data_IF_979847734241
#
_entry.id   IF_979847734241
#
_cell.length_a   1.000
_cell.length_b   1.000
_cell.length_c   1.000
_cell.angle_alpha   90.00
_cell.angle_beta   90.00
_cell.angle_gamma   90.00
#
_symmetry.space_group_name_H-M   'P 1'
#
loop_
_entity.id
_entity.type
_entity.pdbx_description
1 polymer ?
#
# COMPACT_ATOMS: atom_id res chain seq x y z
N UNK A 1 -2.24 19.92 14.04
CA UNK A 1 -1.84 18.84 13.37
C UNK A 1 -1.63 18.99 11.64
N UNK A 2 -0.22 18.26 11.89
CA UNK A 2 0.75 18.89 10.55
C UNK A 2 -0.11 17.39 9.86
N UNK A 3 -0.56 18.38 8.47
CA UNK A 3 -1.64 17.75 7.41
C UNK A 3 -0.51 16.80 7.04
N UNK A 4 -0.06 15.21 6.88
CA UNK A 4 0.66 14.60 5.92
C UNK A 4 0.17 14.01 4.82
N UNK A 5 0.27 14.52 3.82
CA UNK A 5 -0.45 14.27 2.78
C UNK A 5 0.20 13.30 1.89
N UNK A 6 0.13 12.63 1.49
CA UNK A 6 0.80 11.47 0.55
C UNK A 6 1.72 12.59 -0.25
N UNK A 7 1.64 13.45 -0.34
CA UNK A 7 2.47 14.14 -1.57
C UNK A 7 3.22 15.06 -0.76
N UNK A 8 3.06 15.93 0.40
CA UNK A 8 3.94 15.76 1.31
C UNK A 8 5.39 14.75 1.93
N UNK A 9 4.96 13.53 2.14
CA UNK A 9 5.95 12.45 2.52
C UNK A 9 6.69 12.00 1.18
N UNK A 10 6.35 11.98 0.06
CA UNK A 10 6.80 11.71 -1.36
C UNK A 10 7.80 10.44 -1.04
N UNK A 11 7.39 9.34 -0.78
CA UNK A 11 7.90 8.50 0.09
C UNK A 11 8.54 7.13 -1.09
N UNK A 12 9.43 6.49 -0.70
CA UNK A 12 10.62 5.94 -1.50
C UNK A 12 10.07 3.98 -1.57
N UNK A 13 8.95 3.81 -0.67
CA UNK A 13 8.45 2.87 -0.56
C UNK A 13 6.83 2.49 -0.63
N UNK A 14 6.01 2.46 -1.56
CA UNK A 14 4.66 1.85 -0.95
C UNK A 14 4.07 1.05 -0.71
N UNK A 15 3.55 0.48 0.47
CA UNK A 15 2.62 -1.19 0.85
C UNK A 15 1.25 -0.76 0.59
N UNK A 16 0.53 -0.79 -0.17
CA UNK A 16 -0.78 -0.95 -0.12
C UNK A 16 -1.59 -2.14 0.07
N UNK A 17 -2.36 -2.06 1.32
CA UNK A 17 -3.36 -3.07 0.87
C UNK A 17 -5.11 -2.81 1.17
N UNK A 18 -5.25 -3.16 -0.05
CA UNK A 18 -6.97 -3.53 -0.62
C UNK A 18 -7.58 -4.97 -0.77
N UNK A 19 -8.84 -4.91 0.14
CA UNK A 19 -9.50 -5.62 -0.14
C UNK A 19 -10.82 -5.25 -1.13
N UNK A 20 -11.37 -6.42 -1.32
CA UNK A 20 -12.68 -5.78 -2.97
C UNK A 20 -13.86 -5.76 -1.91
N UNK A 21 -14.08 -6.27 -0.81
CA UNK A 21 -15.35 -6.53 0.27
C UNK A 21 -15.06 -4.80 0.65
N UNK A 22 -14.34 -4.27 1.14
CA UNK A 22 -14.00 -2.94 1.95
C UNK A 22 -14.18 -2.18 1.04
N UNK A 23 -14.32 -2.02 -0.51
CA UNK A 23 -13.99 -1.10 -1.13
C UNK A 23 -15.87 -1.11 -2.21
N UNK A 24 -16.82 -1.53 -1.31
CA UNK A 24 -17.87 -1.95 -2.41
C UNK A 24 -17.90 -2.73 -3.42
N UNK A 25 -17.01 -4.12 -3.37
CA UNK A 25 -16.92 -4.39 -5.10
C UNK A 25 -16.04 -4.02 -5.81
N UNK A 26 -15.83 -2.62 -5.96
CA UNK A 26 -15.03 -1.69 -7.03
C UNK A 26 -14.14 -2.06 -6.98
N UNK A 27 -13.88 -3.21 -8.68
CA UNK A 27 -12.11 -3.39 -9.19
C UNK A 27 -11.47 -2.35 -9.18
N UNK A 28 -12.09 -1.11 -10.19
CA UNK A 28 -11.66 0.09 -10.24
C UNK A 28 -10.90 0.66 -9.36
N UNK A 29 -11.00 1.19 -8.18
CA UNK A 29 -10.89 2.51 -7.37
C UNK A 29 -8.96 2.14 -7.05
N UNK A 30 -8.75 0.38 -7.39
CA UNK A 30 -6.95 0.86 -7.03
C UNK A 30 -6.70 1.23 -8.01
N UNK A 31 -7.19 0.69 -9.40
CA UNK A 31 -6.09 0.93 -10.83
C UNK A 31 -6.36 2.78 -10.90
N UNK A 32 -7.61 3.61 -10.62
CA UNK A 32 -8.11 4.88 -11.01
C UNK A 32 -7.08 5.12 -9.99
N UNK A 33 -6.58 5.12 -8.51
CA UNK A 33 -5.89 5.59 -7.82
C UNK A 33 -4.18 5.98 -8.56
N UNK A 34 -4.31 4.11 -8.96
CA UNK A 34 -2.63 4.23 -9.26
C UNK A 34 -2.40 5.35 -10.80
N UNK A 35 -3.34 5.20 -11.56
CA UNK A 35 -3.52 5.99 -12.64
C UNK A 35 -3.44 7.42 -12.56
N UNK A 36 -4.20 8.10 -11.15
CA UNK A 36 -3.80 9.30 -10.93
C UNK A 36 -2.50 9.93 -11.88
N UNK A 37 -2.12 11.82 -11.82
CA UNK A 37 -1.33 12.68 -12.12
C UNK A 37 -0.27 12.21 -10.66
N UNK A 38 -1.10 12.67 -9.53
CA UNK A 38 -0.48 12.44 -8.36
C UNK A 38 0.34 11.03 -8.00
N UNK A 39 -0.27 9.96 -8.05
CA UNK A 39 0.30 8.91 -7.99
C UNK A 39 1.28 8.32 -8.74
N UNK A 40 1.29 8.64 -10.05
CA UNK A 40 2.41 8.47 -10.89
C UNK A 40 3.52 9.73 -10.97
N UNK A 41 3.14 10.89 -10.10
CA UNK A 41 4.39 12.17 -9.20
C UNK A 41 5.09 11.12 -8.25
N UNK A 42 4.62 10.13 -7.58
CA UNK A 42 5.74 9.64 -6.79
C UNK A 42 6.67 9.08 -6.69
N UNK A 43 8.10 9.16 -6.18
CA UNK A 43 9.19 8.39 -6.24
C UNK A 43 8.75 6.69 -5.99
N UNK A 44 7.89 6.74 -5.09
CA UNK A 44 7.99 5.29 -4.95
C UNK A 44 6.94 4.37 -6.28
N UNK A 45 6.19 5.19 -7.13
CA UNK A 45 5.35 4.49 -8.07
C UNK A 45 6.45 4.68 -9.08
N UNK A 46 7.00 6.10 -9.88
CA UNK A 46 8.34 5.98 -10.43
C UNK A 46 9.56 4.85 -10.57
N UNK A 47 9.70 4.44 -9.42
CA UNK A 47 10.83 3.39 -9.00
C UNK A 47 10.34 2.32 -8.95
N UNK A 48 8.78 1.97 -9.17
CA UNK A 48 8.32 0.46 -9.46
C UNK A 48 8.18 -0.31 -8.13
N UNK A 49 8.26 0.80 -7.02
CA UNK A 49 9.01 0.39 -5.28
C UNK A 49 7.40 0.74 -4.35
N UNK A 50 6.16 0.38 -5.35
CA UNK A 50 4.68 -0.13 -5.11
C UNK A 50 4.57 -1.14 -5.09
N UNK A 51 4.17 -1.99 -3.63
CA UNK A 51 3.67 -3.30 -3.37
C UNK A 51 2.29 -3.33 -3.12
N UNK A 52 1.57 -3.65 -3.60
CA UNK A 52 -0.22 -4.22 -3.37
C UNK A 52 -0.03 -5.49 -3.20
N UNK A 53 -0.64 -5.62 -1.64
CA UNK A 53 -1.06 -6.26 -1.04
C UNK A 53 0.22 -8.13 -0.30
N UNK A 54 1.31 -7.28 -0.34
CA UNK A 54 2.07 -7.75 0.30
C UNK A 54 2.69 -8.40 1.07
N UNK A 55 0.90 -8.63 2.10
CA UNK A 55 0.17 -9.15 3.06
C UNK A 55 -1.22 -9.49 2.58
N UNK A 56 -1.37 -10.77 2.86
CA UNK A 56 -2.92 -11.20 2.27
C UNK A 56 -3.91 -9.39 2.86
N UNK A 57 -4.99 -9.32 2.38
CA UNK A 57 -5.84 -8.11 3.09
C UNK A 57 -6.69 -8.20 3.98
N UNK A 58 -6.93 -9.79 4.03
CA UNK A 58 -7.44 -9.89 5.29
C UNK A 58 -7.13 -10.56 6.52
N UNK A 59 -6.03 -10.19 6.70
CA UNK A 59 -4.80 -10.14 7.92
C UNK A 59 -5.51 -8.92 8.61
N UNK A 60 -5.90 -9.08 9.70
CA UNK A 60 -5.99 -7.79 10.71
C UNK A 60 -4.52 -7.42 11.03
N UNK A 61 -4.40 -6.20 10.59
CA UNK A 61 -2.95 -5.83 10.52
C UNK A 61 -1.88 -5.63 11.47
N UNK A 62 -1.67 -4.58 11.72
CA UNK A 62 0.07 -4.72 12.47
C UNK A 62 -0.88 -4.87 14.21
N UNK A 63 -2.15 -4.79 14.58
CA UNK A 63 -2.31 -4.53 15.93
C UNK A 63 -2.16 -6.00 16.39
N UNK A 64 -2.38 -7.25 15.24
CA UNK A 64 -2.26 -8.74 16.08
C UNK A 64 -0.63 -9.20 16.32
N UNK A 65 -0.34 -10.25 16.87
CA UNK A 65 0.80 -10.64 16.77
C UNK A 65 1.05 -11.77 15.19
N UNK A 66 0.35 -12.26 14.54
CA UNK A 66 -0.11 -12.89 13.77
C UNK A 66 0.03 -11.98 12.68
N UNK A 67 -0.42 -10.72 12.63
CA UNK A 67 -0.32 -9.78 11.61
C UNK A 67 0.96 -9.25 11.66
N UNK A 68 1.92 -8.75 12.50
CA UNK A 68 2.81 -7.75 12.79
C UNK A 68 3.57 -9.40 12.15
N UNK A 69 3.75 -10.15 11.93
CA UNK A 69 4.64 -11.33 12.03
C UNK A 69 4.73 -11.73 9.86
N UNK A 70 3.06 -11.48 9.83
CA UNK A 70 3.05 -11.28 8.39
C UNK A 70 3.91 -10.25 7.62
N UNK A 71 3.28 -9.17 8.14
CA UNK A 71 3.91 -7.87 7.59
C UNK A 71 5.62 -7.86 7.55
N UNK A 72 6.27 -8.41 8.73
CA UNK A 72 7.54 -8.46 8.78
C UNK A 72 7.83 -9.38 7.25
N UNK A 73 7.35 -10.75 7.03
CA UNK A 73 7.71 -11.40 6.12
C UNK A 73 7.79 -11.07 4.34
N UNK A 74 6.43 -10.37 4.74
CA UNK A 74 6.09 -9.59 3.27
C UNK A 74 6.80 -8.54 3.22
N UNK A 75 6.97 -7.84 3.77
CA UNK A 75 8.60 -6.66 4.06
C UNK A 75 9.83 -7.12 3.33
N UNK A 76 10.08 -7.99 4.31
CA UNK A 76 11.27 -9.37 4.03
C UNK A 76 11.32 -9.76 2.62
N UNK A 77 10.43 -10.00 2.18
CA UNK A 77 10.40 -10.68 0.24
C UNK A 77 10.26 -9.42 -0.95
N UNK A 78 10.28 -8.62 -0.16
CA UNK A 78 9.98 -7.45 -1.30
C UNK A 78 11.39 -6.45 -1.44
N UNK A 79 11.80 -6.30 0.13
CA UNK A 79 13.18 -5.58 -0.17
C UNK A 79 14.30 -6.62 -0.41
N UNK A 80 14.42 -7.76 -0.21
CA UNK A 80 15.48 -8.30 -0.49
C UNK A 80 15.93 -8.10 -1.93
#
# INVERSE_FOLDING_TARGET
>A
MKDYTTLDADPDYIFVQFDLYENNRDEKILKELMDSPIWKGLKAAQSGRVFVNAVDPLIMGGGTAYGRMSILKGVEEKLR
#
